data_IF_806052949714
#
_entry.id   IF_806052949714
#
_cell.length_a   1.000
_cell.length_b   1.000
_cell.length_c   1.000
_cell.angle_alpha   90.00
_cell.angle_beta   90.00
_cell.angle_gamma   90.00
#
_symmetry.space_group_name_H-M   'P 1'
#
loop_
_entity.id
_entity.type
_entity.pdbx_description
1 polymer ?
#
# COMPACT_ATOMS: atom_id res chain seq x y z
N UNK A 1 15.64 -23.07 4.60
CA UNK A 1 15.21 -21.80 3.44
C UNK A 1 13.47 -21.38 3.55
N UNK A 2 13.97 -20.50 4.37
CA UNK A 2 12.83 -19.72 5.08
C UNK A 2 11.82 -19.11 3.97
N UNK A 3 10.45 -19.37 3.44
CA UNK A 3 9.62 -18.96 2.76
C UNK A 3 9.02 -16.82 2.90
N UNK A 4 9.13 -16.79 2.23
CA UNK A 4 8.77 -15.36 2.35
C UNK A 4 8.03 -14.89 1.13
N UNK A 5 6.89 -15.75 0.75
CA UNK A 5 5.93 -15.64 -0.09
C UNK A 5 4.35 -15.15 1.04
N UNK A 6 4.86 -14.23 2.03
CA UNK A 6 3.46 -13.23 2.25
C UNK A 6 3.54 -12.16 1.54
N UNK A 7 2.24 -12.16 0.91
CA UNK A 7 1.66 -11.00 0.28
C UNK A 7 1.16 -10.77 1.68
N UNK A 8 1.99 -9.33 1.75
CA UNK A 8 1.45 -8.10 2.91
C UNK A 8 -0.21 -7.66 3.42
N UNK A 9 -0.84 -8.50 1.93
CA UNK A 9 -2.46 -7.95 1.55
C UNK A 9 -2.91 -9.03 2.33
N UNK A 10 -2.86 -10.16 2.26
CA UNK A 10 -3.67 -10.80 3.33
C UNK A 10 -4.72 -12.35 2.11
N UNK A 11 -4.50 -13.30 2.20
CA UNK A 11 -5.27 -14.61 1.46
C UNK A 11 -4.98 -15.02 0.57
N UNK A 12 -4.65 -15.93 0.04
CA UNK A 12 -3.72 -16.91 -0.92
C UNK A 12 -5.47 -17.79 -1.24
N UNK A 13 -6.31 -16.84 -2.64
CA UNK A 13 -7.14 -17.64 -2.84
C UNK A 13 -6.81 -19.17 -3.39
N UNK A 14 -7.73 -20.47 -2.88
CA UNK A 14 -7.45 -21.77 -3.45
C UNK A 14 -6.73 -21.78 -5.06
N UNK A 15 -6.24 -22.81 -5.62
CA UNK A 15 -5.42 -22.26 -6.80
C UNK A 15 -6.80 -23.25 -7.80
N UNK A 16 -7.26 -22.02 -8.46
CA UNK A 16 -8.10 -21.68 -9.67
C UNK A 16 -7.09 -21.82 -10.57
N UNK A 17 -7.05 -21.99 -11.69
CA UNK A 17 -6.18 -21.93 -12.77
C UNK A 17 -5.82 -20.69 -12.78
N UNK A 18 -5.01 -19.73 -12.62
CA UNK A 18 -5.02 -18.49 -12.93
C UNK A 18 -3.42 -18.00 -12.55
N UNK A 19 -2.69 -17.42 -13.89
CA UNK A 19 -1.85 -17.27 -13.96
C UNK A 19 -0.62 -16.48 -12.77
N UNK A 20 0.24 -16.77 -12.32
CA UNK A 20 0.99 -16.67 -11.50
C UNK A 20 0.92 -15.09 -11.39
N UNK A 21 0.64 -14.19 -11.92
CA UNK A 21 0.69 -12.58 -12.08
C UNK A 21 -0.82 -12.28 -11.49
N UNK A 22 -1.89 -13.24 -11.25
CA UNK A 22 -3.60 -13.09 -11.11
C UNK A 22 -3.50 -12.64 -9.26
N UNK A 23 -2.30 -14.24 -8.95
CA UNK A 23 -2.77 -14.19 -7.41
C UNK A 23 -2.42 -13.22 -5.92
N UNK A 24 -2.38 -11.45 -6.42
CA UNK A 24 -2.02 -11.09 -5.20
C UNK A 24 -3.44 -9.94 -6.16
N UNK A 25 -4.70 -9.86 -5.68
CA UNK A 25 -5.52 -8.99 -5.38
C UNK A 25 -5.53 -8.17 -4.50
N UNK A 26 -5.06 -6.70 -4.32
CA UNK A 26 -5.41 -6.03 -3.48
C UNK A 26 -6.35 -5.99 -2.81
N UNK A 27 -5.99 -6.43 -1.69
CA UNK A 27 -7.33 -6.35 -0.26
C UNK A 27 -7.75 -4.64 0.31
N UNK A 28 -8.25 -4.03 -0.90
CA UNK A 28 -8.11 -2.37 -0.89
C UNK A 28 -8.91 -1.92 0.34
N UNK A 29 -9.91 -2.61 0.98
CA UNK A 29 -10.68 -2.41 1.92
C UNK A 29 -10.19 -3.05 3.37
N UNK A 30 -9.10 -3.45 3.58
CA UNK A 30 -8.16 -4.01 4.63
C UNK A 30 -8.11 -2.71 5.54
N UNK A 31 -7.49 -1.40 5.24
CA UNK A 31 -7.19 0.24 5.60
C UNK A 31 -8.26 0.97 5.52
N UNK A 32 -9.52 0.48 5.40
CA UNK A 32 -10.75 1.51 5.20
C UNK A 32 -11.73 1.10 6.46
N UNK A 33 -12.06 2.48 7.78
CA UNK A 33 -12.67 2.41 8.68
C UNK A 33 -14.05 2.19 7.88
N UNK A 34 -15.04 1.19 9.13
CA UNK A 34 -16.09 0.91 8.48
C UNK A 34 -17.30 1.86 8.34
N UNK A 35 -17.29 2.78 8.70
CA UNK A 35 -17.84 4.42 8.21
C UNK A 35 -18.26 4.19 7.05
N UNK A 36 -16.92 3.97 6.24
CA UNK A 36 -16.61 4.72 5.12
C UNK A 36 -16.50 3.62 3.88
N UNK A 37 -16.70 2.41 4.44
CA UNK A 37 -17.17 1.10 3.56
C UNK A 37 -18.30 1.41 2.11
N UNK A 38 -19.95 2.06 2.47
CA UNK A 38 -20.40 2.56 1.89
C UNK A 38 -20.54 3.64 1.66
N UNK A 39 -19.46 4.39 1.30
CA UNK A 39 -19.64 5.36 0.89
C UNK A 39 -18.29 5.59 -0.28
N UNK A 40 -17.49 4.56 -0.29
CA UNK A 40 -16.40 4.27 -1.18
C UNK A 40 -16.94 3.84 -2.88
N UNK A 41 -16.21 4.47 -3.84
CA UNK A 41 -16.49 3.46 -5.19
C UNK A 41 -15.55 1.86 -5.01
N UNK A 42 -16.19 1.21 -5.20
CA UNK A 42 -15.38 -0.23 -4.95
C UNK A 42 -14.54 -0.39 -6.33
N UNK A 43 -13.48 -0.81 -6.37
CA UNK A 43 -12.67 -1.04 -7.54
C UNK A 43 -12.95 -2.75 -8.32
N UNK A 44 -13.46 -2.77 -9.02
CA UNK A 44 -13.25 -3.98 -10.43
C UNK A 44 -12.12 -4.45 -10.29
N UNK A 45 -11.40 -3.77 -11.05
CA UNK A 45 -9.89 -3.97 -11.77
C UNK A 45 -8.54 -3.56 -10.96
N UNK A 46 -7.61 -4.55 -11.00
CA UNK A 46 -6.34 -3.26 -10.33
C UNK A 46 -5.36 -3.76 -11.51
N UNK A 47 -4.56 -2.62 -11.58
CA UNK A 47 -2.86 -2.15 -12.15
C UNK A 47 -1.79 -2.10 -11.08
N UNK A 48 -0.95 -2.95 -10.82
CA UNK A 48 0.42 -3.49 -10.13
C UNK A 48 1.49 -2.54 -10.58
N UNK A 49 2.23 -1.92 -9.96
CA UNK A 49 3.62 -1.74 -10.32
C UNK A 49 4.78 -1.50 -9.25
N UNK A 50 5.57 -1.98 -9.69
CA UNK A 50 6.69 -2.73 -8.35
C UNK A 50 7.98 -2.12 -9.02
N UNK A 51 8.76 -1.27 -8.42
CA UNK A 51 10.04 -0.82 -8.26
C UNK A 51 10.91 -1.37 -7.77
N UNK A 52 11.95 -2.19 -7.75
CA UNK A 52 12.67 -3.22 -7.26
C UNK A 52 14.02 -2.40 -6.47
N UNK A 53 14.66 -1.33 -7.40
CA UNK A 53 15.85 -0.81 -7.02
C UNK A 53 15.24 0.02 -6.18
N UNK A 54 13.97 0.56 -5.84
CA UNK A 54 13.75 1.22 -4.59
C UNK A 54 12.70 0.84 -4.04
N UNK A 55 12.69 0.02 -2.92
CA UNK A 55 11.60 -0.90 -2.65
C UNK A 55 10.08 -0.25 -2.28
N UNK A 56 9.47 -0.14 -3.24
CA UNK A 56 8.04 0.78 -3.85
C UNK A 56 7.03 -0.16 -4.73
N UNK A 57 6.35 0.21 -4.12
CA UNK A 57 4.79 -0.61 -5.27
C UNK A 57 3.58 0.86 -4.95
N UNK A 58 3.14 0.56 -6.58
CA UNK A 58 1.68 1.83 -6.28
C UNK A 58 0.79 0.36 -7.04
N UNK A 59 -0.58 0.53 -6.45
CA UNK A 59 -1.61 0.01 -7.07
C UNK A 59 -2.53 1.21 -7.58
N UNK A 60 -3.28 0.52 -8.51
CA UNK A 60 -4.32 1.27 -8.87
C UNK A 60 -5.59 0.72 -9.25
N UNK A 61 -6.45 1.21 -8.34
CA UNK A 61 -7.68 0.22 -8.92
C UNK A 61 -9.27 1.03 -9.76
N UNK A 62 -9.77 0.53 -10.33
CA UNK A 62 -10.43 0.66 -11.41
C UNK A 62 -11.92 0.70 -11.09
N UNK A 63 -12.78 1.16 -11.46
CA UNK A 63 -14.44 1.16 -11.26
C UNK A 63 -14.87 -0.08 -12.28
N UNK A 64 -16.06 0.05 -12.45
CA UNK A 64 -16.79 -0.81 -13.29
C UNK A 64 -16.68 -0.24 -14.96
N UNK A 65 -17.03 1.49 -14.41
CA UNK A 65 -16.29 2.15 -16.05
C UNK A 65 -15.06 2.50 -16.21
N UNK A 66 -13.81 1.55 -15.25
CA UNK A 66 -12.66 2.50 -15.62
C UNK A 66 -11.96 3.34 -15.46
N UNK A 67 -12.83 4.14 -14.46
CA UNK A 67 -12.52 5.26 -13.68
C UNK A 67 -11.30 4.98 -12.33
N UNK A 68 -10.32 5.46 -12.18
CA UNK A 68 -9.76 5.37 -10.94
C UNK A 68 -10.14 5.86 -9.46
N UNK A 69 -10.37 4.63 -9.03
CA UNK A 69 -11.51 4.63 -7.76
C UNK A 69 -10.52 4.41 -6.24
N UNK A 70 -9.31 3.75 -6.25
CA UNK A 70 -8.72 3.25 -5.57
C UNK A 70 -7.09 3.48 -6.14
N UNK A 71 -6.36 3.94 -4.91
CA UNK A 71 -4.83 4.34 -5.35
C UNK A 71 -3.98 3.96 -3.95
N UNK A 72 -2.90 2.79 -4.03
CA UNK A 72 -2.28 2.59 -2.93
C UNK A 72 -0.51 2.74 -3.17
N UNK A 73 0.40 3.63 -2.23
CA UNK A 73 1.93 3.20 -2.93
C UNK A 73 2.16 2.91 -1.00
N UNK A 74 2.91 1.89 -1.13
CA UNK A 74 4.20 2.36 -0.21
C UNK A 74 5.75 2.22 -0.98
N UNK A 75 6.55 3.04 0.20
CA UNK A 75 7.72 3.44 -0.05
C UNK A 75 8.37 3.13 1.25
N UNK A 76 9.86 2.48 0.64
CA UNK A 76 10.77 2.37 2.04
C UNK A 76 12.29 2.05 1.89
N UNK A 77 12.79 3.26 2.35
CA UNK A 77 14.43 3.41 2.14
C UNK A 77 15.36 2.80 3.32
N UNK A 78 15.87 2.13 2.78
CA UNK A 78 16.83 1.06 4.10
C UNK A 78 18.37 1.80 4.07
N UNK A 79 19.18 2.04 4.54
CA UNK A 79 20.48 2.91 5.08
C UNK A 79 21.35 1.22 5.61
N UNK A 80 21.84 1.34 5.04
CA UNK A 80 23.27 0.23 5.32
C UNK A 80 24.00 0.84 7.32
N UNK A 81 23.79 -0.14 7.99
CA UNK A 81 24.35 0.01 9.70
C UNK A 81 25.04 -0.83 9.91
N UNK A 82 26.10 -0.51 10.91
CA UNK A 82 27.10 -1.30 11.45
C UNK A 82 26.84 -1.23 12.87
N UNK A 83 26.94 -2.34 13.85
CA UNK A 83 26.72 -2.19 15.11
C UNK A 83 27.41 -2.44 15.89
N UNK A 84 28.86 -2.96 15.70
CA UNK A 84 30.11 -3.35 16.19
C UNK A 84 31.13 -3.70 15.25
N UNK A 85 31.50 -3.42 13.97
CA UNK A 85 32.24 -3.71 13.23
C UNK A 85 32.55 -5.26 12.91
N UNK A 86 31.53 -6.15 11.80
CA UNK A 86 32.15 -7.21 10.53
C UNK A 86 31.22 -7.13 9.63
N UNK A 87 29.96 -6.43 9.25
CA UNK A 87 29.04 -6.58 8.25
C UNK A 87 27.96 -5.30 8.51
N UNK A 88 27.44 -4.89 7.43
CA UNK A 88 26.32 -3.85 7.22
C UNK A 88 25.07 -4.51 7.01
N UNK A 89 24.25 -4.41 7.54
CA UNK A 89 22.93 -4.55 7.78
C UNK A 89 21.55 -3.70 6.92
N UNK A 90 21.10 -4.27 6.07
CA UNK A 90 20.05 -2.96 5.41
C UNK A 90 18.80 -2.94 7.00
N UNK A 91 19.02 -1.58 7.12
CA UNK A 91 17.91 -0.90 8.28
C UNK A 91 17.06 -0.01 7.81
N UNK A 92 15.71 -0.63 7.84
CA UNK A 92 14.84 0.62 7.36
C UNK A 92 14.89 2.24 8.05
N UNK A 93 15.11 3.29 7.12
CA UNK A 93 15.37 4.39 7.64
C UNK A 93 13.89 5.06 7.67
N UNK A 94 13.39 4.46 6.61
CA UNK A 94 11.99 5.36 6.23
C UNK A 94 11.10 4.73 5.80
N UNK A 95 9.88 4.86 6.27
CA UNK A 95 8.97 4.10 5.47
C UNK A 95 7.43 5.13 5.06
N UNK A 96 7.13 5.13 4.12
CA UNK A 96 5.85 5.66 3.71
C UNK A 96 4.51 4.83 2.77
N UNK A 97 3.17 4.90 3.50
CA UNK A 97 2.28 4.36 3.00
C UNK A 97 1.27 5.01 2.50
N UNK A 98 0.92 5.64 1.36
CA UNK A 98 -0.40 6.42 0.88
C UNK A 98 -1.24 5.76 0.08
N UNK A 99 -2.79 5.07 1.26
CA UNK A 99 -3.82 4.75 0.53
C UNK A 99 -4.93 5.73 0.25
N UNK A 100 -5.65 5.83 -0.99
CA UNK A 100 -6.61 6.80 -1.23
C UNK A 100 -8.41 5.64 -1.75
N UNK A 101 -9.02 6.15 -1.71
CA UNK A 101 -10.54 5.22 -2.13
C UNK A 101 -11.41 6.83 -2.61
N UNK A 102 -11.93 6.70 -3.93
CA UNK A 102 -12.54 7.74 -3.87
C UNK A 102 -14.05 7.70 -3.52
N UNK A 103 -14.45 8.19 -2.83
CA UNK A 103 -15.54 8.51 -2.23
C UNK A 103 -16.88 8.77 -3.62
N UNK A 104 -17.99 8.32 -3.26
CA UNK A 104 -19.12 8.90 -4.07
C UNK A 104 -19.91 9.79 -4.42
N UNK A 105 -19.33 11.10 -3.29
CA UNK A 105 -19.40 12.18 -3.66
C UNK A 105 -18.35 12.93 -4.78
N UNK A 106 -17.16 12.15 -5.12
CA UNK A 106 -16.10 11.89 -6.24
C UNK A 106 -14.91 12.99 -5.43
N UNK A 107 -14.67 13.15 -3.77
CA UNK A 107 -13.40 13.25 -3.15
C UNK A 107 -13.13 12.11 -2.96
N UNK A 108 -11.96 12.32 -2.07
CA UNK A 108 -10.85 10.90 -1.77
C UNK A 108 -10.97 10.86 -0.25
N UNK A 109 -11.06 10.12 0.23
CA UNK A 109 -10.84 9.61 1.35
C UNK A 109 -9.16 8.95 1.27
N UNK A 110 -8.15 10.08 1.93
CA UNK A 110 -6.66 9.78 2.03
C UNK A 110 -5.88 9.20 3.33
N UNK A 111 -5.75 7.56 3.46
CA UNK A 111 -4.66 7.51 4.68
C UNK A 111 -3.39 7.39 4.52
N UNK A 112 -2.79 8.15 5.52
CA UNK A 112 -1.14 7.93 5.09
C UNK A 112 -0.80 7.70 6.41
N UNK A 113 0.46 7.00 6.61
CA UNK A 113 1.42 6.32 7.45
C UNK A 113 2.57 6.85 6.94
N UNK A 114 3.59 7.32 8.09
CA UNK A 114 4.80 7.45 7.76
C UNK A 114 5.74 7.13 9.17
N UNK A 115 6.74 6.47 9.08
CA UNK A 115 7.38 5.75 9.99
C UNK A 115 8.91 6.49 9.67
N UNK A 116 9.20 7.18 10.69
CA UNK A 116 10.52 8.20 10.43
C UNK A 116 11.60 7.56 11.62
N UNK A 117 12.68 7.75 11.01
CA UNK A 117 14.04 7.31 11.89
C UNK A 117 14.39 7.95 13.31
N UNK A 118 14.33 6.99 13.76
CA UNK A 118 14.57 7.69 14.97
C UNK A 118 13.76 7.55 16.35
N UNK A 119 13.64 7.06 18.01
CA UNK A 119 12.79 7.17 18.91
C UNK A 119 11.97 8.30 19.12
N UNK A 120 12.37 9.10 18.53
CA UNK A 120 12.05 10.72 19.07
C UNK A 120 10.78 11.06 18.07
N UNK A 121 10.50 10.47 16.81
CA UNK A 121 10.35 10.96 15.67
C UNK A 121 8.76 10.44 15.97
N UNK A 122 7.57 11.39 16.51
CA UNK A 122 6.69 10.55 16.06
C UNK A 122 5.73 9.97 14.57
N UNK A 123 5.09 8.75 15.12
CA UNK A 123 4.39 7.87 13.72
C UNK A 123 3.24 8.84 13.60
N UNK A 124 3.17 9.45 12.15
CA UNK A 124 1.96 9.89 11.59
C UNK A 124 0.65 8.78 11.09
N UNK A 125 -0.06 9.24 11.51
CA UNK A 125 -1.08 7.69 11.01
C UNK A 125 -2.32 8.81 11.08
N UNK A 126 -2.96 8.93 9.78
CA UNK A 126 -4.13 9.45 9.87
C UNK A 126 -4.79 9.59 8.95
N UNK A 127 -6.02 10.11 8.25
CA UNK A 127 -7.63 10.31 7.46
C UNK A 127 -7.58 11.66 7.04
N UNK A 128 -7.48 12.12 5.97
CA UNK A 128 -7.95 13.56 5.47
C UNK A 128 -8.72 13.15 3.66
N UNK A 129 -9.34 14.02 3.78
CA UNK A 129 -10.78 14.18 2.54
C UNK A 129 -10.05 15.41 1.48
N UNK A 130 -9.49 14.86 0.62
CA UNK A 130 -8.58 15.21 -0.52
C UNK A 130 -9.82 15.81 -1.83
N UNK A 131 -10.12 16.84 -2.78
CA UNK A 131 -10.46 16.80 -4.04
C UNK A 131 -10.10 16.10 -4.99
N UNK A 132 -8.84 15.56 -4.89
CA UNK A 132 -7.84 14.79 -6.06
C UNK A 132 -7.07 13.58 -5.28
N UNK A 133 -7.05 12.54 -6.37
CA UNK A 133 -6.20 11.65 -6.10
C UNK A 133 -5.12 11.76 -5.77
N UNK A 134 -4.25 11.33 -4.89
CA UNK A 134 -2.81 11.75 -4.43
C UNK A 134 -1.88 11.42 -5.49
N UNK A 135 -0.88 11.67 -5.71
CA UNK A 135 0.08 11.71 -6.87
C UNK A 135 0.77 10.27 -6.69
#
# INVERSE_FOLDING_TARGET
MQNSDQCRYGKRPRPVRSHPADRCRPCWSTRLPLEWHDRVVPPSAFRVFREFEVQARRVLGYDASGQLCYSAHDYQLFDPRSDDDEDFYPALTYGESVTAWRLTDGRWLVHRQQEPLGEEAERIDGFTLESHSPR
#
